data_IF_886800631573
#
_entry.id   IF_886800631573
#
_cell.length_a   1.000
_cell.length_b   1.000
_cell.length_c   1.000
_cell.angle_alpha   90.00
_cell.angle_beta   90.00
_cell.angle_gamma   90.00
#
_symmetry.space_group_name_H-M   'P 1'
#
loop_
_entity.id
_entity.type
_entity.pdbx_description
1 polymer ?
#
# COMPACT_ATOMS: atom_id res chain seq x y z
N UNK A 1 0.97 -1.71 -19.62
CA UNK A 1 0.34 -2.94 -20.29
C UNK A 1 -0.23 -4.05 -19.72
N UNK A 2 0.17 -5.62 -19.04
CA UNK A 2 0.47 -6.76 -18.51
C UNK A 2 -0.82 -6.36 -17.70
N UNK A 3 -0.54 -5.13 -16.72
CA UNK A 3 -2.18 -5.62 -15.70
C UNK A 3 -3.25 -5.26 -15.79
N UNK A 4 -3.88 -4.75 -16.80
CA UNK A 4 -4.64 -4.08 -17.77
C UNK A 4 -5.42 -5.82 -18.02
N UNK A 5 -4.14 -6.19 -18.98
CA UNK A 5 -4.35 -7.76 -19.13
C UNK A 5 -4.88 -9.05 -18.45
N UNK A 6 -4.24 -8.85 -17.44
CA UNK A 6 -4.34 -9.89 -16.37
C UNK A 6 -6.07 -9.37 -15.63
N UNK A 7 -6.45 -8.24 -15.47
CA UNK A 7 -7.82 -7.76 -15.06
C UNK A 7 -8.69 -8.38 -15.95
N UNK A 8 -8.41 -8.22 -17.24
CA UNK A 8 -9.39 -8.65 -18.50
C UNK A 8 -8.82 -10.27 -18.70
N UNK A 9 -8.27 -10.65 -18.90
CA UNK A 9 -7.83 -12.07 -19.23
C UNK A 9 -9.18 -12.81 -17.58
N UNK A 10 -8.80 -12.22 -16.30
CA UNK A 10 -9.68 -12.54 -15.48
C UNK A 10 -11.16 -12.85 -15.17
N UNK A 11 -11.64 -11.63 -15.87
CA UNK A 11 -13.12 -11.32 -16.19
C UNK A 11 -13.16 -11.88 -17.30
N UNK A 12 -12.71 -12.66 -18.07
CA UNK A 12 -13.76 -13.66 -19.10
C UNK A 12 -12.93 -14.67 -18.85
N UNK A 13 -12.69 -15.22 -17.92
CA UNK A 13 -12.50 -16.27 -16.97
C UNK A 13 -14.01 -16.75 -16.14
N UNK A 14 -14.89 -15.70 -16.36
CA UNK A 14 -16.22 -15.43 -15.48
C UNK A 14 -15.63 -15.31 -13.54
N UNK A 15 -14.74 -15.13 -13.38
CA UNK A 15 -13.90 -15.06 -11.80
C UNK A 15 -15.04 -13.66 -11.22
N UNK A 16 -15.80 -13.98 -9.99
CA UNK A 16 -16.53 -12.78 -9.43
C UNK A 16 -15.00 -11.72 -8.75
N UNK A 17 -15.68 -10.78 -8.28
CA UNK A 17 -14.63 -9.40 -7.79
C UNK A 17 -14.13 -9.92 -6.79
N UNK A 18 -14.76 -10.74 -6.04
CA UNK A 18 -14.28 -11.58 -4.75
C UNK A 18 -13.35 -12.82 -4.79
N UNK A 19 -13.10 -13.37 -5.67
CA UNK A 19 -12.03 -14.67 -6.45
C UNK A 19 -11.11 -13.59 -6.36
N UNK A 20 -11.43 -12.57 -7.80
CA UNK A 20 -9.93 -11.59 -7.62
C UNK A 20 -9.59 -11.27 -6.68
N UNK A 21 -9.95 -10.38 -5.62
CA UNK A 21 -9.41 -9.72 -4.58
C UNK A 21 -8.64 -10.48 -3.89
N UNK A 22 -8.95 -11.86 -3.41
CA UNK A 22 -8.40 -13.14 -3.03
C UNK A 22 -7.16 -13.49 -3.79
N UNK A 23 -7.10 -13.16 -5.14
CA UNK A 23 -5.90 -13.82 -6.05
C UNK A 23 -4.85 -13.13 -6.23
N UNK A 24 -4.72 -11.85 -5.78
CA UNK A 24 -3.55 -10.53 -5.87
C UNK A 24 -3.33 -10.48 -4.37
N UNK A 25 -3.89 -10.68 -2.97
CA UNK A 25 -3.55 -10.30 -1.58
C UNK A 25 -2.19 -11.36 -0.61
N UNK A 26 -1.49 -11.07 -0.68
CA UNK A 26 -1.05 -11.93 0.88
C UNK A 26 -0.11 -12.93 0.29
N UNK A 27 0.31 -13.14 -0.81
CA UNK A 27 0.60 -14.68 -1.75
C UNK A 27 1.96 -15.22 -0.85
N UNK A 28 1.58 -16.83 -0.74
CA UNK A 28 1.94 -17.35 0.29
C UNK A 28 3.90 -17.48 0.10
N UNK A 29 4.42 -17.24 -0.78
CA UNK A 29 5.69 -16.95 -1.11
C UNK A 29 6.20 -16.08 -0.70
N UNK A 30 5.35 -14.70 -0.25
CA UNK A 30 5.83 -13.51 0.56
C UNK A 30 5.49 -13.87 2.12
N UNK A 31 5.28 -14.66 2.60
CA UNK A 31 4.42 -14.75 3.65
C UNK A 31 5.89 -14.65 4.80
N UNK A 32 6.75 -14.69 4.71
CA UNK A 32 8.11 -14.97 5.41
C UNK A 32 8.66 -13.43 5.43
N UNK A 33 9.00 -13.26 4.26
CA UNK A 33 9.28 -11.59 4.17
C UNK A 33 8.74 -10.46 4.54
N UNK A 34 7.28 -10.23 5.05
CA UNK A 34 6.33 -10.47 5.71
C UNK A 34 6.15 -10.27 6.97
N UNK A 35 6.36 -11.56 7.51
CA UNK A 35 6.54 -11.86 8.76
C UNK A 35 8.14 -10.68 9.43
N UNK A 36 8.86 -11.08 8.58
CA UNK A 36 10.72 -10.40 8.58
C UNK A 36 10.01 -8.68 8.95
N UNK A 37 9.11 -8.15 7.53
CA UNK A 37 9.46 -6.76 7.45
C UNK A 37 8.50 -6.33 8.75
N UNK A 38 7.16 -7.49 9.41
CA UNK A 38 6.76 -6.31 10.51
C UNK A 38 7.56 -6.76 12.14
N UNK A 39 8.37 -7.59 12.00
CA UNK A 39 9.60 -7.59 13.23
C UNK A 39 10.62 -6.30 12.87
N UNK A 40 10.97 -5.87 12.15
CA UNK A 40 11.96 -4.92 11.93
C UNK A 40 11.39 -3.81 11.08
N UNK A 41 10.04 -3.26 11.38
CA UNK A 41 9.69 -2.01 11.05
C UNK A 41 10.90 -1.08 11.22
N UNK A 42 10.93 0.09 10.57
CA UNK A 42 11.50 1.68 10.05
C UNK A 42 10.89 2.41 12.07
N UNK A 43 11.69 3.11 12.15
CA UNK A 43 11.40 3.75 13.00
C UNK A 43 10.00 4.84 12.63
N UNK A 44 10.33 5.45 11.52
CA UNK A 44 9.08 6.16 11.07
C UNK A 44 7.91 4.94 10.49
N UNK A 45 8.24 3.94 10.11
CA UNK A 45 6.77 3.04 9.83
C UNK A 45 5.81 2.65 11.46
N UNK A 46 7.30 2.97 12.12
CA UNK A 46 6.28 2.15 13.36
C UNK A 46 5.92 3.40 14.44
N UNK A 47 6.19 4.52 14.20
CA UNK A 47 5.57 5.68 14.39
C UNK A 47 4.41 5.74 14.41
N UNK A 48 4.20 5.94 12.67
CA UNK A 48 2.63 6.23 12.21
C UNK A 48 1.89 4.90 12.14
N UNK A 49 2.44 3.89 12.42
CA UNK A 49 1.71 2.03 12.83
C UNK A 49 1.31 2.44 14.04
N UNK A 50 1.65 3.56 15.35
CA UNK A 50 0.79 3.75 16.26
C UNK A 50 -0.53 4.77 16.26
N UNK A 51 -0.04 5.76 15.27
CA UNK A 51 -1.31 6.35 14.71
C UNK A 51 -2.47 5.84 14.29
N UNK A 52 -1.96 4.48 12.98
CA UNK A 52 -3.18 4.06 12.10
C UNK A 52 -3.65 2.91 12.95
N UNK A 53 -2.76 2.07 13.42
CA UNK A 53 -3.35 0.96 14.10
C UNK A 53 -5.02 1.17 14.91
N UNK A 54 -5.21 -0.03 15.29
CA UNK A 54 -6.46 -0.24 15.71
C UNK A 54 -7.88 0.51 15.69
N UNK A 55 -8.10 0.79 13.86
CA UNK A 55 -8.89 1.45 13.19
C UNK A 55 -8.67 3.31 13.98
N UNK A 56 -7.55 3.66 14.59
CA UNK A 56 -7.33 4.93 15.06
C UNK A 56 -7.91 6.24 14.61
N UNK A 57 -7.82 6.38 13.70
CA UNK A 57 -7.72 7.12 12.00
C UNK A 57 -9.23 7.24 11.46
N UNK A 58 -9.96 7.79 11.92
CA UNK A 58 -11.47 7.57 11.78
C UNK A 58 -12.00 6.37 11.64
N UNK A 59 -11.70 5.55 12.47
CA UNK A 59 -12.27 3.76 12.25
C UNK A 59 -11.91 3.18 10.99
N UNK A 60 -11.20 3.60 10.24
CA UNK A 60 -10.26 3.00 9.21
C UNK A 60 -9.44 1.90 9.30
N UNK A 61 -9.69 0.42 8.98
CA UNK A 61 -8.56 -0.29 9.08
C UNK A 61 -7.53 -0.20 8.24
N UNK A 62 -6.14 0.34 8.62
CA UNK A 62 -5.16 -0.32 8.33
C UNK A 62 -3.99 -1.89 8.50
N UNK A 63 -3.51 -2.19 7.25
CA UNK A 63 -2.69 -3.41 7.72
C UNK A 63 -1.12 -2.72 7.25
N UNK A 64 -0.09 -3.26 7.77
CA UNK A 64 1.22 -2.72 7.98
C UNK A 64 2.04 -3.85 6.89
N UNK A 65 2.96 -3.55 6.28
CA UNK A 65 3.90 -4.70 5.23
C UNK A 65 3.10 -5.75 4.36
N UNK A 66 2.01 -5.11 3.95
CA UNK A 66 0.75 -5.82 3.12
C UNK A 66 0.97 -6.05 1.62
N UNK A 67 1.05 -7.25 1.22
CA UNK A 67 1.26 -7.88 -0.32
C UNK A 67 0.49 -7.55 -0.77
N UNK A 68 0.60 -7.08 -2.47
CA UNK A 68 -0.25 -7.28 -3.41
C UNK A 68 0.55 -7.53 -4.47
N UNK A 69 0.15 -8.35 -5.45
CA UNK A 69 0.89 -9.24 -6.42
C UNK A 69 2.08 -9.39 -5.72
N UNK A 70 3.47 -9.38 -6.32
CA UNK A 70 4.95 -9.29 -5.91
C UNK A 70 5.48 -8.20 -5.08
N UNK A 71 4.58 -7.01 -4.40
CA UNK A 71 4.67 -5.96 -4.29
C UNK A 71 4.63 -6.39 -2.45
N UNK A 72 5.85 -5.86 -1.73
CA UNK A 72 5.20 -5.67 -0.18
C UNK A 72 5.03 -3.65 -0.03
N UNK A 73 3.85 -3.60 0.41
CA UNK A 73 3.84 -2.07 0.84
C UNK A 73 3.67 -1.71 2.22
N UNK A 74 3.94 -0.70 2.83
CA UNK A 74 4.31 -0.20 4.37
C UNK A 74 3.21 -0.20 5.26
N UNK A 75 1.73 0.17 4.58
CA UNK A 75 0.53 0.55 4.74
C UNK A 75 -0.34 0.17 3.74
N UNK A 76 -1.07 -0.43 4.17
CA UNK A 76 -2.95 -0.28 2.95
C UNK A 76 -4.32 -0.41 3.78
N UNK A 77 -5.13 0.33 3.32
CA UNK A 77 -6.52 0.63 4.29
C UNK A 77 -7.58 -0.39 2.96
N UNK A 78 -8.13 -1.38 3.08
CA UNK A 78 -8.89 -2.13 2.64
C UNK A 78 -9.95 -1.34 1.86
N UNK A 79 -10.77 -0.90 3.21
CA UNK A 79 -12.10 0.12 2.64
C UNK A 79 -11.68 1.27 1.72
N UNK A 80 -10.57 1.84 1.74
CA UNK A 80 -9.99 3.13 0.30
C UNK A 80 -9.38 2.48 -0.53
N UNK A 81 -9.56 1.13 -0.57
CA UNK A 81 -8.30 0.75 -1.58
C UNK A 81 -7.27 2.02 -1.32
N UNK A 82 -6.35 2.31 -0.44
CA UNK A 82 -5.08 3.10 -0.23
C UNK A 82 -3.98 2.60 -0.11
N UNK A 83 -2.79 2.86 -0.36
CA UNK A 83 -1.20 1.92 -0.35
C UNK A 83 -1.01 3.71 0.42
N UNK A 84 -0.48 3.13 1.45
CA UNK A 84 0.72 4.62 1.97
C UNK A 84 2.34 4.04 1.94
N UNK A 85 3.16 4.65 1.20
CA UNK A 85 4.42 4.27 1.51
C UNK A 85 5.36 4.85 2.21
N UNK A 86 6.84 4.98 2.80
CA UNK A 86 7.26 5.85 3.94
C UNK A 86 8.83 5.62 3.04
N UNK A 87 9.17 6.70 2.00
CA UNK A 87 10.56 6.97 1.51
C UNK A 87 11.45 7.05 2.47
N UNK A 88 12.61 6.25 2.82
CA UNK A 88 13.70 6.30 3.08
C UNK A 88 14.85 7.11 2.08
N UNK A 89 15.04 8.17 2.10
CA UNK A 89 15.69 8.70 0.93
C UNK A 89 15.30 8.05 -0.47
N UNK A 90 15.50 9.20 -1.78
CA UNK A 90 15.69 8.74 -2.87
C UNK A 90 16.93 8.72 -2.87
N UNK A 91 17.30 7.34 -3.51
CA UNK A 91 18.68 7.15 -4.14
C UNK A 91 18.41 7.61 -5.48
N UNK A 92 18.94 8.80 -6.03
CA UNK A 92 18.90 9.25 -7.76
C UNK A 92 19.72 8.13 -8.43
N UNK A 93 19.43 6.75 -8.60
CA UNK A 93 19.08 5.78 -9.52
C UNK A 93 18.40 5.18 -10.46
N UNK A 94 18.61 5.61 -11.84
CA UNK A 94 17.67 5.96 -12.90
C UNK A 94 17.28 4.99 -13.20
N UNK A 95 17.33 3.09 -12.48
CA UNK A 95 17.35 1.84 -12.64
C UNK A 95 16.20 1.50 -11.77
N UNK A 96 16.44 2.67 -10.61
CA UNK A 96 15.18 2.51 -9.19
C UNK A 96 13.77 2.98 -9.42
N UNK A 97 14.10 4.20 -10.19
CA UNK A 97 12.99 4.74 -10.87
C UNK A 97 12.14 4.63 -11.40
N UNK A 98 12.66 3.96 -12.71
CA UNK A 98 12.34 2.90 -13.62
C UNK A 98 11.42 1.80 -12.96
N UNK A 99 12.07 1.36 -12.04
CA UNK A 99 11.39 -0.23 -10.68
C UNK A 99 10.24 0.63 -10.50
N UNK A 100 10.34 1.69 -9.74
CA UNK A 100 9.24 2.12 -8.78
C UNK A 100 8.16 2.93 -9.44
N UNK A 101 8.37 3.69 -10.95
CA UNK A 101 7.11 3.74 -11.56
C UNK A 101 6.71 2.91 -12.25
N UNK A 102 6.86 1.70 -12.50
CA UNK A 102 5.99 0.77 -13.07
C UNK A 102 5.55 0.06 -12.33
N UNK A 103 6.10 -0.18 -10.73
CA UNK A 103 5.39 -0.23 -8.96
C UNK A 103 3.84 0.06 -8.87
N UNK A 104 4.02 1.41 -9.34
CA UNK A 104 2.89 2.59 -9.07
C UNK A 104 2.13 2.35 -10.15
N UNK A 105 2.38 2.19 -11.16
CA UNK A 105 1.58 1.99 -12.40
C UNK A 105 0.91 0.32 -12.62
N UNK A 106 1.42 -0.18 -12.27
CA UNK A 106 0.96 -1.60 -11.99
C UNK A 106 -0.48 -1.76 -10.51
N UNK A 107 0.05 -1.01 -9.59
CA UNK A 107 -1.06 -1.06 -8.62
C UNK A 107 -1.83 -0.05 -8.66
N UNK A 108 -2.05 0.90 -9.59
CA UNK A 108 -2.92 2.18 -10.08
C UNK A 108 -4.04 1.39 -10.51
N UNK A 109 -3.26 0.43 -11.75
CA UNK A 109 -4.17 0.02 -12.29
C UNK A 109 -4.94 -1.14 -12.04
N UNK A 110 -5.05 -1.88 -10.79
CA UNK A 110 -6.23 -2.60 -9.82
C UNK A 110 -6.67 -1.57 -9.00
N UNK A 111 -6.61 -0.34 -9.50
CA UNK A 111 -7.41 0.88 -8.78
C UNK A 111 -7.31 1.05 -7.56
N UNK A 112 -5.86 0.65 -7.17
CA UNK A 112 -5.41 1.61 -5.49
C UNK A 112 -4.74 2.84 -6.07
N UNK A 113 -5.25 3.91 -5.02
CA UNK A 113 -4.13 4.67 -4.51
C UNK A 113 -3.00 4.59 -4.30
N UNK A 114 -1.95 5.28 -4.45
CA UNK A 114 -0.41 5.51 -3.71
C UNK A 114 -0.51 6.61 -3.57
N UNK A 115 -0.15 6.93 -2.22
CA UNK A 115 0.60 8.43 -1.47
C UNK A 115 1.86 7.71 -0.97
N UNK A 116 2.72 8.97 -0.72
CA UNK A 116 4.52 8.47 -0.21
C UNK A 116 4.45 9.84 0.74
N UNK A 117 5.18 9.38 1.57
CA UNK A 117 5.92 10.20 2.91
C UNK A 117 7.43 10.03 3.28
N UNK A 118 8.18 11.55 2.78
CA UNK A 118 9.58 11.01 3.40
C UNK A 118 9.62 10.59 5.18
N UNK A 119 10.19 9.85 5.46
CA UNK A 119 10.79 9.53 6.67
C UNK A 119 10.68 10.78 7.87
N UNK A 120 10.71 11.85 7.59
CA UNK A 120 11.13 12.90 8.40
C UNK A 120 9.60 13.48 8.45
N UNK A 121 8.91 14.03 7.42
CA UNK A 121 7.54 14.18 7.44
C UNK A 121 7.24 13.40 8.45
N UNK A 122 7.09 11.90 9.17
CA UNK A 122 5.90 11.43 9.71
C UNK A 122 6.02 11.69 11.01
N UNK A 123 7.50 12.21 11.62
CA UNK A 123 7.59 13.20 12.81
C UNK A 123 7.69 14.74 12.82
N UNK A 124 8.21 15.45 11.73
CA UNK A 124 8.08 16.56 12.02
C UNK A 124 6.55 17.03 11.77
N UNK A 125 5.91 16.41 10.89
CA UNK A 125 4.82 17.33 10.14
C UNK A 125 3.31 16.01 10.42
N UNK A 126 3.30 15.21 11.26
CA UNK A 126 2.83 13.89 11.79
C UNK A 126 0.74 14.53 11.18
N UNK A 127 0.96 15.73 11.92
CA UNK A 127 -0.43 16.10 11.67
C UNK A 127 -1.09 16.43 9.92
N UNK A 128 0.08 16.71 9.47
CA UNK A 128 -0.45 16.95 7.80
C UNK A 128 -0.48 15.44 7.23
N UNK A 129 0.65 14.46 7.63
CA UNK A 129 1.01 12.97 6.75
C UNK A 129 -0.57 12.58 7.72
N UNK A 130 -1.27 12.60 8.65
CA UNK A 130 -2.48 12.03 9.39
C UNK A 130 -4.00 12.87 8.06
N UNK A 131 -3.66 14.20 7.94
CA UNK A 131 -4.60 15.05 7.24
C UNK A 131 -4.66 14.95 5.52
N UNK A 132 -3.65 14.32 5.22
CA UNK A 132 -3.17 13.73 3.55
C UNK A 132 -3.66 12.44 3.67
N UNK A 133 -3.53 11.71 4.36
CA UNK A 133 -4.06 10.63 4.68
C UNK A 133 -5.59 10.34 4.56
N UNK A 134 -6.33 10.98 5.32
CA UNK A 134 -7.56 11.48 5.37
C UNK A 134 -8.26 11.99 4.28
N UNK A 135 -7.84 13.20 3.58
CA UNK A 135 -8.23 13.32 2.43
C UNK A 135 -8.79 12.07 1.26
N UNK A 136 -8.32 10.61 1.07
CA UNK A 136 -8.12 9.89 0.45
C UNK A 136 -9.54 9.34 0.77
N UNK A 137 -10.06 9.38 1.92
CA UNK A 137 -10.81 8.40 2.30
C UNK A 137 -12.51 8.92 1.47
N UNK A 138 -13.33 7.87 1.01
CA UNK A 138 -14.42 8.23 0.85
C UNK A 138 -15.41 8.49 1.97
N UNK A 139 -16.27 9.54 1.74
CA UNK A 139 -17.18 9.95 2.44
C UNK A 139 -18.45 8.64 2.78
N UNK A 140 -18.57 8.77 4.46
CA UNK A 140 -19.48 7.60 4.83
C UNK A 140 -21.01 8.21 4.66
N UNK A 141 -21.69 7.41 4.40
CA UNK A 141 -22.82 7.55 4.56
C UNK A 141 -23.82 7.97 6.05
#
# INVERSE_FOLDING_TARGET
MKGKVILAKLKSEGLTRQTMKKRIHNYKHLEERRKKLRNSLTPAEAFLWKCLQQKKLEGRKFRRQHSILNYIVDFYCTEEKLIIELDGQVHFNVVQQDKDAKRTIELESLGFKVIRFENKQVFEETEFVLNSIKSNFKKRD
#
